data_IF_099121184925
#
_entry.id   IF_099121184925
#
_cell.length_a   1.000
_cell.length_b   1.000
_cell.length_c   1.000
_cell.angle_alpha   90.00
_cell.angle_beta   90.00
_cell.angle_gamma   90.00
#
_symmetry.space_group_name_H-M   'P 1'
#
loop_
_entity.id
_entity.type
_entity.pdbx_description
1 polymer ?
#
# COMPACT_ATOMS: atom_id res chain seq x y z
N UNK A 1 -45.13 -60.40 -2.82
CA UNK A 1 -45.37 -59.19 -2.63
C UNK A 1 -44.58 -58.25 -3.48
N UNK A 2 -45.01 -57.11 -4.87
CA UNK A 2 -43.58 -56.77 -5.70
C UNK A 2 -43.61 -55.84 -5.70
N UNK A 3 -42.25 -55.06 -5.38
CA UNK A 3 -42.08 -53.86 -5.19
C UNK A 3 -41.51 -53.28 -6.16
N UNK A 4 -42.46 -52.39 -7.14
CA UNK A 4 -41.61 -51.31 -8.34
C UNK A 4 -40.67 -50.41 -8.28
N UNK A 5 -40.11 -50.52 -8.93
CA UNK A 5 -39.05 -49.78 -8.71
C UNK A 5 -39.26 -48.15 -9.55
N UNK A 6 -39.37 -47.23 -9.27
CA UNK A 6 -39.58 -46.26 -9.72
C UNK A 6 -38.47 -45.46 -10.02
N UNK A 7 -38.24 -45.32 -11.11
CA UNK A 7 -37.40 -45.03 -12.32
C UNK A 7 -37.53 -42.93 -11.97
N UNK A 8 -36.02 -42.69 -11.62
CA UNK A 8 -35.85 -41.26 -11.32
C UNK A 8 -35.00 -40.83 -12.68
N UNK A 9 -35.50 -39.87 -13.26
CA UNK A 9 -35.26 -39.38 -14.27
C UNK A 9 -34.22 -38.20 -14.00
N UNK A 10 -33.06 -38.23 -14.73
CA UNK A 10 -31.71 -37.44 -14.37
C UNK A 10 -31.81 -36.05 -14.38
N UNK A 11 -31.24 -35.57 -13.26
CA UNK A 11 -31.39 -34.04 -12.95
C UNK A 11 -30.91 -33.16 -13.84
N UNK A 12 -31.63 -32.23 -14.54
CA UNK A 12 -30.91 -31.37 -15.30
C UNK A 12 -30.01 -31.19 -15.00
N UNK A 13 -28.93 -30.39 -15.29
CA UNK A 13 -27.77 -29.90 -15.45
C UNK A 13 -27.87 -28.55 -15.94
N UNK A 14 -27.42 -27.74 -14.76
CA UNK A 14 -27.28 -25.96 -14.75
C UNK A 14 -26.33 -25.90 -15.68
N UNK A 15 -26.36 -24.97 -16.73
CA UNK A 15 -25.40 -24.07 -17.08
C UNK A 15 -24.25 -23.52 -16.41
N UNK A 16 -22.73 -24.55 -16.97
CA UNK A 16 -21.69 -24.05 -16.35
C UNK A 16 -21.12 -22.64 -16.92
N UNK A 17 -21.31 -21.48 -16.31
CA UNK A 17 -20.77 -20.23 -16.22
C UNK A 17 -19.49 -20.27 -17.15
N UNK A 18 -19.40 -20.30 -18.15
CA UNK A 18 -18.51 -19.99 -19.21
C UNK A 18 -17.32 -19.21 -18.67
N UNK A 19 -16.04 -19.45 -18.26
CA UNK A 19 -15.32 -18.47 -17.63
C UNK A 19 -14.72 -18.12 -19.26
N UNK A 20 -14.74 -16.96 -19.26
CA UNK A 20 -13.72 -16.44 -20.11
C UNK A 20 -12.55 -16.45 -20.24
N UNK A 21 -12.04 -17.42 -20.43
CA UNK A 21 -10.44 -17.47 -20.38
C UNK A 21 -10.21 -16.91 -22.09
N UNK A 22 -10.03 -15.65 -22.24
CA UNK A 22 -8.98 -14.68 -22.67
C UNK A 22 -7.51 -15.34 -22.67
N UNK A 23 -6.80 -15.20 -24.11
CA UNK A 23 -5.35 -15.44 -23.80
C UNK A 23 -5.03 -14.88 -22.63
N UNK A 24 -4.10 -16.08 -21.94
CA UNK A 24 -3.52 -15.62 -20.51
C UNK A 24 -2.56 -14.42 -20.96
N UNK A 25 -2.32 -13.48 -20.70
CA UNK A 25 -1.52 -12.34 -20.78
C UNK A 25 -0.21 -12.45 -19.97
N UNK A 26 0.51 -12.81 -21.04
CA UNK A 26 1.99 -13.11 -20.19
C UNK A 26 2.47 -12.35 -19.13
N UNK A 27 2.77 -12.86 -18.03
CA UNK A 27 3.19 -12.11 -16.86
C UNK A 27 4.63 -11.75 -17.12
N UNK A 28 4.95 -10.37 -16.80
CA UNK A 28 6.13 -10.00 -17.12
C UNK A 28 6.96 -9.61 -15.80
N UNK A 29 7.61 -10.98 -16.08
CA UNK A 29 8.33 -11.52 -14.20
C UNK A 29 9.30 -10.41 -13.49
N UNK A 30 9.41 -9.09 -14.52
CA UNK A 30 10.63 -7.75 -13.88
C UNK A 30 9.54 -6.91 -13.24
N UNK A 31 8.55 -7.00 -13.20
CA UNK A 31 7.44 -5.86 -12.91
C UNK A 31 6.95 -6.89 -11.38
N UNK A 32 7.20 -5.68 -10.33
CA UNK A 32 6.67 -6.15 -9.14
C UNK A 32 5.08 -5.94 -8.77
N UNK A 33 4.97 -4.96 -9.21
CA UNK A 33 3.38 -4.68 -9.73
C UNK A 33 2.77 -4.60 -10.90
N UNK A 34 1.82 -5.61 -11.99
CA UNK A 34 1.64 -5.66 -13.20
C UNK A 34 0.08 -5.75 -13.30
N UNK A 35 -0.53 -4.69 -13.04
CA UNK A 35 -2.02 -4.59 -13.11
C UNK A 35 -2.29 -3.84 -14.60
N UNK A 36 -3.38 -4.57 -15.03
CA UNK A 36 -4.09 -4.31 -16.50
C UNK A 36 -5.34 -4.63 -16.33
N UNK A 37 -6.13 -3.19 -16.65
CA UNK A 37 -7.92 -3.06 -16.77
C UNK A 37 -8.24 -3.49 -15.01
N UNK A 38 -7.46 -3.21 -14.15
CA UNK A 38 -7.98 -4.34 -12.51
C UNK A 38 -9.05 -2.78 -12.32
N UNK A 39 -10.18 -3.98 -11.86
CA UNK A 39 -11.86 -3.43 -11.40
C UNK A 39 -11.65 -4.00 -9.93
N UNK A 40 -12.31 -3.11 -9.22
CA UNK A 40 -12.73 -3.47 -8.19
C UNK A 40 -14.07 -2.76 -7.50
N UNK A 41 -15.40 -3.56 -7.43
CA UNK A 41 -16.71 -3.50 -7.23
C UNK A 41 -16.87 -4.07 -5.98
N UNK A 42 -17.56 -3.56 -5.12
CA UNK A 42 -18.37 -3.95 -3.65
C UNK A 42 -19.91 -3.38 -3.58
N UNK A 43 -20.41 -4.36 -3.77
CA UNK A 43 -22.14 -3.85 -3.39
C UNK A 43 -22.75 -2.98 -4.42
N UNK A 44 -21.79 -3.11 -5.86
CA UNK A 44 -22.39 -2.40 -6.89
C UNK A 44 -21.93 -1.53 -7.41
N UNK A 45 -20.94 -0.50 -6.04
CA UNK A 45 -20.31 0.43 -6.23
C UNK A 45 -18.81 -0.14 -6.62
N UNK A 46 -18.41 0.81 -7.73
CA UNK A 46 -16.98 0.62 -7.94
C UNK A 46 -16.37 1.51 -7.10
N UNK A 47 -14.47 0.82 -6.66
CA UNK A 47 -14.09 1.13 -5.83
C UNK A 47 -12.92 1.75 -6.16
N UNK A 48 -12.27 1.04 -7.00
CA UNK A 48 -11.41 1.52 -7.97
C UNK A 48 -11.42 0.88 -9.42
N UNK A 49 -11.29 1.44 -10.30
CA UNK A 49 -10.83 1.04 -11.80
C UNK A 49 -11.52 1.30 -12.64
N UNK A 50 -11.71 0.95 -14.18
CA UNK A 50 -9.74 -0.13 -14.54
C UNK A 50 -8.63 1.03 -14.17
N UNK A 51 -8.21 0.17 -14.22
CA UNK A 51 -6.55 0.54 -13.87
C UNK A 51 -5.80 -0.15 -14.34
N UNK A 52 -4.55 0.24 -14.92
CA UNK A 52 -3.44 -0.19 -15.37
C UNK A 52 -2.38 0.35 -15.01
N UNK A 53 -1.75 0.01 -14.02
CA UNK A 53 -0.55 0.17 -13.46
C UNK A 53 0.82 -0.65 -13.10
N UNK A 54 1.97 -0.42 -13.20
CA UNK A 54 2.95 -1.31 -13.75
C UNK A 54 4.01 -0.14 -12.67
N UNK A 55 4.43 -1.15 -11.62
CA UNK A 55 6.27 -0.70 -11.20
C UNK A 55 6.92 -1.75 -10.92
N UNK A 56 8.35 -1.30 -11.37
CA UNK A 56 9.74 -2.03 -11.21
C UNK A 56 10.48 -1.95 -10.20
N UNK A 57 11.32 -2.87 -10.15
CA UNK A 57 12.09 -3.19 -8.77
C UNK A 57 12.76 -2.12 -8.05
N UNK A 58 13.08 -0.79 -8.99
CA UNK A 58 13.82 0.61 -8.64
C UNK A 58 13.44 1.58 -8.65
N UNK A 59 11.99 1.31 -8.46
CA UNK A 59 10.82 2.60 -8.61
C UNK A 59 10.51 2.92 -7.08
N UNK A 60 10.26 4.31 -6.78
CA UNK A 60 9.44 4.46 -5.39
C UNK A 60 8.30 5.40 -5.90
N UNK A 61 7.08 4.54 -5.28
CA UNK A 61 5.78 5.33 -6.09
C UNK A 61 5.22 6.05 -4.95
N UNK A 62 4.50 7.34 -5.32
CA UNK A 62 3.35 7.64 -4.19
C UNK A 62 1.89 7.45 -5.12
N UNK A 63 1.28 7.18 -4.05
CA UNK A 63 -0.45 7.08 -4.83
C UNK A 63 -0.98 8.26 -3.99
N UNK A 64 -1.11 9.48 -4.85
CA UNK A 64 -2.12 10.87 -4.26
C UNK A 64 -3.46 10.66 -4.77
N UNK A 65 -4.14 11.34 -3.70
CA UNK A 65 -6.06 11.49 -4.16
C UNK A 65 -6.46 11.80 -2.99
N UNK A 66 -7.53 12.42 -3.27
CA UNK A 66 -8.94 12.66 -1.98
C UNK A 66 -9.09 11.65 -1.42
N UNK A 67 -9.38 11.81 0.01
CA UNK A 67 -10.62 10.42 0.76
C UNK A 67 -11.59 10.08 -0.38
N UNK A 68 -11.18 8.51 0.01
CA UNK A 68 -12.75 8.03 -0.78
C UNK A 68 -11.96 7.51 -2.78
N UNK A 69 -10.98 8.21 -3.11
CA UNK A 69 -10.28 7.78 -4.32
C UNK A 69 -9.95 6.61 -4.75
N UNK A 70 -9.90 5.74 -3.16
CA UNK A 70 -9.98 4.36 -3.82
C UNK A 70 -8.28 3.80 -3.68
N UNK A 71 -7.69 4.72 -3.37
CA UNK A 71 -6.04 4.41 -2.58
C UNK A 71 -5.92 3.14 -1.70
N UNK A 72 -6.83 3.06 -0.25
CA UNK A 72 -6.15 1.56 0.43
C UNK A 72 -6.99 0.45 -0.75
N UNK A 73 -8.34 1.00 -1.19
CA UNK A 73 -8.61 -0.09 -2.14
C UNK A 73 -7.33 -1.30 -3.07
N UNK A 74 -6.64 -0.12 -3.51
CA UNK A 74 -5.90 -0.60 -4.83
C UNK A 74 -4.63 -1.38 -4.23
N UNK A 75 -4.10 -0.32 -3.08
CA UNK A 75 -3.11 -0.61 -2.27
C UNK A 75 -3.70 -2.50 -1.62
N UNK A 76 -4.36 -2.60 -1.54
CA UNK A 76 -5.23 -3.73 -0.77
C UNK A 76 -5.08 -5.17 -1.54
N UNK A 77 -5.27 -4.81 -2.83
CA UNK A 77 -4.77 -5.66 -4.30
C UNK A 77 -3.37 -5.93 -3.86
N UNK A 78 -2.56 -4.80 -4.35
CA UNK A 78 -1.24 -5.46 -4.15
C UNK A 78 -0.69 -5.97 -2.83
N UNK A 79 -1.40 -5.65 -1.68
CA UNK A 79 -0.78 -6.62 -0.85
C UNK A 79 -1.54 -7.69 -0.58
N UNK A 80 -1.88 -8.39 -2.08
CA UNK A 80 -2.32 -9.39 -1.89
C UNK A 80 -3.45 -9.81 -0.92
N UNK A 81 -4.27 -8.79 -0.53
CA UNK A 81 -5.58 -8.56 1.04
C UNK A 81 -6.82 -8.75 0.08
N UNK A 82 -6.53 -8.67 -1.19
CA UNK A 82 -8.28 -8.10 -1.77
C UNK A 82 -7.53 -9.04 -3.23
N UNK A 83 -8.74 -9.69 -3.86
CA UNK A 83 -9.06 -9.70 -5.97
C UNK A 83 -9.36 -9.39 -6.12
N UNK A 84 -9.03 -8.38 -7.47
CA UNK A 84 -10.08 -7.41 -8.29
C UNK A 84 -11.00 -8.53 -8.83
N UNK A 85 -12.29 -7.93 -8.90
CA UNK A 85 -13.47 -8.11 -9.48
C UNK A 85 -13.73 -8.68 -10.62
N UNK A 86 -12.18 -7.68 -11.81
CA UNK A 86 -12.12 -8.41 -13.47
C UNK A 86 -10.67 -7.21 -13.39
N UNK A 87 -9.95 -7.77 -14.40
CA UNK A 87 -8.94 -7.14 -14.99
C UNK A 87 -7.86 -8.65 -14.34
N UNK A 88 -6.70 -8.33 -14.56
CA UNK A 88 -5.78 -8.62 -14.23
C UNK A 88 -4.77 -8.03 -13.38
N UNK A 89 -3.95 -8.88 -12.25
CA UNK A 89 -3.55 -8.47 -11.46
C UNK A 89 -2.06 -9.38 -10.99
N UNK A 90 -0.91 -9.03 -11.36
CA UNK A 90 0.08 -9.42 -10.99
C UNK A 90 1.05 -9.47 -9.89
N UNK A 91 1.52 -9.90 -8.89
CA UNK A 91 2.36 -9.10 -7.56
C UNK A 91 3.46 -10.40 -7.43
N UNK A 92 5.01 -9.60 -7.55
CA UNK A 92 5.91 -10.03 -7.63
C UNK A 92 6.09 -11.51 -8.67
N UNK A 93 6.01 -11.40 -9.84
CA UNK A 93 5.30 -12.25 -10.88
C UNK A 93 4.66 -13.09 -10.48
N UNK A 94 3.68 -13.33 -9.52
CA UNK A 94 2.90 -13.82 -9.64
C UNK A 94 1.50 -13.47 -9.45
N UNK A 95 0.32 -14.31 -10.62
CA UNK A 95 -1.73 -13.96 -10.40
C UNK A 95 -1.84 -14.30 -9.49
N UNK A 96 -2.52 -13.23 -9.31
CA UNK A 96 -3.41 -13.49 -7.79
C UNK A 96 -4.88 -14.16 -8.32
N UNK A 97 -4.81 -14.89 -7.30
CA UNK A 97 -5.73 -16.12 -7.70
C UNK A 97 -5.67 -17.60 -8.39
N UNK A 98 -3.98 -17.38 -8.72
CA UNK A 98 -3.37 -19.26 -9.29
C UNK A 98 -1.88 -18.99 -7.95
N UNK A 99 -1.82 -18.47 -7.16
CA UNK A 99 -0.41 -18.64 -6.36
C UNK A 99 -1.22 -18.69 -4.93
N UNK A 100 -0.02 -19.33 -4.24
CA UNK A 100 -0.53 -19.26 -2.43
C UNK A 100 0.14 -17.59 -1.74
N UNK A 101 -1.29 -17.46 -1.66
CA UNK A 101 -1.35 -15.83 -1.01
C UNK A 101 -0.32 -15.92 0.24
N UNK A 102 0.07 -17.11 1.17
CA UNK A 102 0.67 -16.94 1.98
C UNK A 102 1.82 -16.61 1.75
N UNK A 103 2.62 -17.64 0.66
CA UNK A 103 3.65 -17.08 0.60
C UNK A 103 4.45 -15.92 -0.07
N UNK A 104 3.28 -15.05 -1.23
CA UNK A 104 2.93 -13.81 -1.58
C UNK A 104 3.19 -13.19 -0.70
N UNK A 105 2.36 -12.92 0.67
CA UNK A 105 2.38 -12.09 1.61
C UNK A 105 3.94 -11.86 2.46
N UNK A 106 4.41 -12.72 2.26
CA UNK A 106 5.79 -12.82 3.01
C UNK A 106 6.94 -11.98 2.56
N UNK A 107 6.34 -11.94 1.25
CA UNK A 107 7.77 -11.10 0.58
C UNK A 107 7.16 -9.72 0.33
N UNK A 108 5.49 -9.03 0.80
CA UNK A 108 5.65 -8.08 0.94
C UNK A 108 5.25 -7.62 2.51
N UNK A 109 6.25 -6.23 2.60
CA UNK A 109 6.18 -5.68 3.44
C UNK A 109 4.76 -4.98 3.68
N UNK A 110 3.46 -5.06 4.75
CA UNK A 110 2.65 -3.69 4.59
C UNK A 110 2.54 -3.13 6.00
N UNK A 111 2.54 -1.88 5.94
CA UNK A 111 2.21 -0.52 7.11
C UNK A 111 1.17 -0.24 6.78
N UNK A 112 -0.05 -0.87 7.83
CA UNK A 112 -1.42 0.19 7.53
C UNK A 112 -2.05 0.42 9.14
N UNK A 113 -2.94 1.14 9.17
CA UNK A 113 -3.74 1.92 10.38
C UNK A 113 -4.69 0.31 11.04
N UNK A 114 -5.14 -0.09 10.39
CA UNK A 114 -5.72 -1.76 10.01
C UNK A 114 -5.13 -2.52 10.97
N UNK A 115 -3.74 -2.67 10.41
CA UNK A 115 -2.37 -3.63 11.20
C UNK A 115 -2.26 -3.00 12.76
N UNK A 116 -2.18 -1.94 12.80
CA UNK A 116 -2.01 -0.80 14.26
C UNK A 116 -2.92 -1.37 15.33
N UNK A 117 -4.31 -1.46 14.56
CA UNK A 117 -5.18 -1.53 15.77
C UNK A 117 -5.89 -3.14 15.85
N UNK A 118 -4.89 -3.89 15.52
CA UNK A 118 -4.88 -5.45 16.17
C UNK A 118 -3.73 -5.76 17.11
N UNK A 119 -2.65 -4.68 17.09
CA UNK A 119 -1.73 -4.85 18.12
C UNK A 119 -2.46 -4.89 19.76
N UNK A 120 -1.68 -5.69 20.56
CA UNK A 120 -2.11 -5.98 21.65
C UNK A 120 -1.55 -4.37 22.23
N UNK A 121 -1.98 -3.79 22.92
CA UNK A 121 -1.17 -2.48 23.98
C UNK A 121 0.25 -2.94 24.64
N UNK A 122 0.19 -4.44 25.62
CA UNK A 122 1.13 -4.75 26.06
C UNK A 122 2.29 -5.36 25.55
N UNK A 123 2.58 -5.55 24.39
CA UNK A 123 3.41 -6.38 23.50
C UNK A 123 4.67 -5.19 23.48
N UNK A 124 5.46 -6.10 23.99
CA UNK A 124 7.25 -5.35 23.48
C UNK A 124 7.16 -5.00 22.24
N UNK A 125 7.96 -3.95 21.96
CA UNK A 125 8.51 -3.41 21.02
C UNK A 125 9.14 -4.20 19.88
N UNK A 126 10.11 -5.33 20.41
CA UNK A 126 11.38 -5.50 19.86
C UNK A 126 10.35 -6.94 19.73
N UNK A 127 9.94 -7.82 20.56
CA UNK A 127 9.05 -8.99 20.01
C UNK A 127 8.35 -8.59 18.73
N UNK A 128 7.27 -7.17 18.79
CA UNK A 128 6.25 -7.12 17.82
C UNK A 128 7.06 -7.02 16.27
N UNK A 129 8.62 -6.49 16.12
CA UNK A 129 9.18 -6.58 15.15
C UNK A 129 9.35 -7.86 14.94
N UNK A 130 10.47 -8.63 15.76
CA UNK A 130 10.37 -10.00 15.14
C UNK A 130 9.46 -10.63 15.32
N UNK A 131 8.21 -10.79 15.57
CA UNK A 131 6.67 -11.57 15.15
C UNK A 131 6.27 -11.57 13.62
N UNK A 132 6.87 -10.11 12.97
CA UNK A 132 6.91 -10.48 11.88
C UNK A 132 7.67 -11.61 10.86
N UNK A 133 8.76 -12.17 11.08
CA UNK A 133 9.24 -13.07 10.52
C UNK A 133 8.42 -14.56 10.62
N UNK A 134 8.11 -14.31 11.33
CA UNK A 134 6.87 -15.86 12.01
C UNK A 134 5.40 -15.80 11.15
N UNK A 135 4.86 -14.32 10.44
CA UNK A 135 3.46 -14.14 10.51
C UNK A 135 2.80 -13.94 11.24
N UNK A 136 3.08 -13.44 12.29
CA UNK A 136 2.07 -13.30 13.63
C UNK A 136 2.11 -12.32 14.42
N UNK A 137 0.89 -12.24 15.17
CA UNK A 137 0.86 -10.95 15.39
C UNK A 137 1.28 -11.00 16.85
N UNK A 138 2.54 -9.95 17.45
CA UNK A 138 3.05 -10.51 18.82
C UNK A 138 3.49 -11.83 19.33
N UNK A 139 4.58 -11.53 20.53
CA UNK A 139 4.81 -12.86 21.23
C UNK A 139 3.81 -14.04 20.95
N UNK A 140 4.52 -15.01 20.30
CA UNK A 140 3.57 -16.37 20.78
C UNK A 140 4.63 -17.19 21.87
N UNK A 141 4.17 -18.40 21.78
CA UNK A 141 5.20 -19.24 22.06
C UNK A 141 6.76 -19.75 21.51
N UNK A 142 7.06 -19.19 20.46
CA UNK A 142 8.38 -19.46 20.11
C UNK A 142 9.43 -18.89 20.35
N UNK A 143 11.04 -19.53 20.55
CA UNK A 143 11.72 -18.80 21.24
C UNK A 143 12.52 -18.43 19.72
N UNK A 144 12.43 -17.01 19.69
CA UNK A 144 13.53 -16.09 19.01
C UNK A 144 14.87 -16.30 19.29
N UNK A 145 15.32 -16.64 18.21
CA UNK A 145 16.99 -16.69 18.01
C UNK A 145 18.00 -15.22 18.21
N UNK A 146 18.69 -15.13 18.52
CA UNK A 146 19.45 -14.04 19.05
C UNK A 146 19.45 -13.00 17.48
N UNK A 147 19.78 -14.19 16.28
CA UNK A 147 20.33 -13.41 14.99
C UNK A 147 18.25 -12.46 14.88
N UNK A 148 17.26 -12.85 15.22
CA UNK A 148 16.10 -12.61 14.71
C UNK A 148 15.96 -10.63 15.72
N UNK A 149 16.18 -11.37 17.18
CA UNK A 149 15.98 -10.11 18.21
C UNK A 149 17.54 -8.89 17.09
N UNK A 150 18.74 -9.42 17.22
CA UNK A 150 18.94 -8.32 16.21
C UNK A 150 19.01 -7.42 15.19
N UNK A 151 18.58 -8.15 14.19
CA UNK A 151 17.77 -7.76 12.95
C UNK A 151 16.42 -6.69 13.12
N UNK A 152 15.75 -7.31 14.00
CA UNK A 152 15.07 -6.11 14.47
C UNK A 152 15.06 -4.87 15.28
N UNK A 153 16.44 -4.98 16.19
CA UNK A 153 16.72 -3.46 16.85
C UNK A 153 17.60 -3.03 15.34
N UNK A 154 18.03 -3.72 14.13
CA UNK A 154 18.54 -2.85 12.99
C UNK A 154 17.39 -2.34 12.44
N UNK A 155 16.35 -2.87 11.97
CA UNK A 155 15.49 -2.55 11.36
C UNK A 155 14.30 -1.45 12.70
N UNK A 156 14.49 -0.84 13.78
CA UNK A 156 14.36 -0.07 14.66
C UNK A 156 15.14 1.11 14.63
N UNK A 157 16.62 0.74 14.00
CA UNK A 157 17.62 2.05 14.09
C UNK A 157 17.03 2.82 13.10
N UNK A 158 16.88 1.86 11.73
CA UNK A 158 16.86 2.23 10.44
C UNK A 158 15.65 3.71 10.93
N UNK A 159 14.56 3.11 11.12
CA UNK A 159 13.28 4.43 11.69
C UNK A 159 13.80 5.02 13.09
N UNK A 160 14.49 4.84 13.61
CA UNK A 160 15.02 5.45 14.72
C UNK A 160 14.33 5.50 15.75
N UNK A 161 13.73 3.91 15.77
CA UNK A 161 13.09 3.97 16.85
C UNK A 161 13.81 2.79 17.85
N UNK A 162 14.87 2.64 18.11
CA UNK A 162 16.17 1.38 18.64
C UNK A 162 15.76 1.52 20.21
N UNK A 163 15.78 2.99 20.48
CA UNK A 163 15.28 3.51 21.99
C UNK A 163 14.10 2.89 22.39
N UNK A 164 13.02 2.44 21.73
CA UNK A 164 12.10 2.15 21.89
C UNK A 164 11.56 0.18 22.05
N UNK A 165 12.82 -0.11 21.71
CA UNK A 165 12.77 -1.77 21.64
C UNK A 165 12.23 -2.31 22.96
N UNK A 166 12.61 -1.78 24.22
CA UNK A 166 12.29 -2.74 25.15
C UNK A 166 10.82 -1.86 26.21
N UNK A 167 10.47 -1.31 25.41
CA UNK A 167 8.57 -0.32 25.80
C UNK A 167 7.59 -1.04 25.52
N UNK A 168 6.48 -1.18 26.00
CA UNK A 168 5.58 -1.45 25.47
C UNK A 168 4.80 -0.57 24.33
N UNK A 169 4.24 -1.24 23.01
CA UNK A 169 3.29 -0.78 22.18
C UNK A 169 2.23 -0.05 22.73
N UNK A 170 1.66 -0.09 23.61
CA UNK A 170 0.62 1.22 24.44
C UNK A 170 1.13 2.33 24.99
N UNK A 171 2.33 1.67 25.42
CA UNK A 171 2.82 3.55 25.70
C UNK A 171 3.66 4.61 24.45
N UNK A 172 3.42 3.69 23.70
CA UNK A 172 4.30 4.76 22.69
C UNK A 172 2.39 5.79 22.06
N UNK A 173 3.80 6.83 21.54
CA UNK A 173 3.33 8.27 20.51
C UNK A 173 2.98 7.54 19.27
N UNK A 174 1.90 8.38 18.56
CA UNK A 174 1.29 7.84 17.64
C UNK A 174 2.49 8.16 16.12
N UNK A 175 3.48 8.85 16.33
CA UNK A 175 4.71 8.94 15.94
C UNK A 175 5.99 7.91 15.68
N UNK A 176 5.70 7.07 17.35
CA UNK A 176 6.83 6.00 17.69
C UNK A 176 6.43 5.01 16.92
N UNK A 177 4.39 4.77 17.27
CA UNK A 177 3.80 3.30 16.55
C UNK A 177 4.13 3.31 15.15
N UNK A 178 4.16 4.36 14.34
CA UNK A 178 4.13 4.40 12.92
C UNK A 178 5.65 3.61 12.58
N UNK A 179 6.65 4.45 13.24
CA UNK A 179 7.78 4.20 12.81
C UNK A 179 7.93 2.68 13.18
N UNK A 180 7.70 2.20 14.42
CA UNK A 180 7.58 0.69 14.83
C UNK A 180 6.90 -0.33 13.84
N UNK A 181 5.66 0.53 13.18
CA UNK A 181 4.87 -0.43 12.30
C UNK A 181 5.60 -0.57 10.49
N UNK A 182 6.59 0.21 10.43
CA UNK A 182 7.49 -0.14 9.15
C UNK A 182 8.30 -0.73 9.64
N UNK A 183 9.21 -0.16 10.69
CA UNK A 183 10.09 -1.66 11.23
C UNK A 183 10.19 -2.62 10.72
N UNK A 184 8.68 -3.13 12.03
CA UNK A 184 8.02 -4.30 11.67
C UNK A 184 7.72 -4.73 10.39
N UNK A 185 7.35 -4.13 9.43
CA UNK A 185 7.19 -4.57 7.37
C UNK A 185 8.06 -4.84 7.44
N UNK A 186 9.68 -4.42 7.57
CA UNK A 186 11.38 -4.22 7.17
C UNK A 186 11.56 -6.18 7.39
N UNK A 187 11.02 -6.02 8.70
CA UNK A 187 11.71 -6.84 9.31
C UNK A 187 11.64 -8.37 8.14
N UNK A 188 10.35 -8.52 7.66
CA UNK A 188 10.53 -9.98 6.39
C UNK A 188 11.74 -9.94 5.12
N UNK A 189 12.46 -8.77 4.70
CA UNK A 189 13.21 -9.13 3.97
C UNK A 189 12.28 -8.82 3.14
N UNK A 190 10.85 -7.28 2.90
CA UNK A 190 10.16 -8.28 1.51
C UNK A 190 11.05 -7.24 0.42
N UNK A 191 10.16 -7.34 -0.74
CA UNK A 191 10.92 -7.07 -2.02
C UNK A 191 9.95 -5.84 -2.25
N UNK A 192 8.75 -5.91 -1.86
CA UNK A 192 7.90 -4.68 -2.57
C UNK A 192 7.49 -3.80 -1.00
N UNK A 193 7.65 -3.12 -0.43
CA UNK A 193 6.95 -2.34 0.68
C UNK A 193 5.52 -1.30 0.84
N UNK A 194 5.03 -1.40 1.80
CA UNK A 194 3.53 -1.02 1.23
C UNK A 194 3.12 0.14 2.45
N UNK A 195 2.72 1.69 2.19
CA UNK A 195 2.73 2.11 2.87
C UNK A 195 1.41 3.42 2.80
N UNK A 196 0.21 2.60 3.90
CA UNK A 196 -0.85 3.26 3.62
C UNK A 196 -1.25 4.18 4.98
N UNK A 197 -1.18 5.70 4.51
CA UNK A 197 -1.25 6.70 4.95
C UNK A 197 -0.28 6.82 6.05
N UNK A 198 1.28 6.65 6.09
CA UNK A 198 2.22 6.18 7.64
C UNK A 198 2.24 7.81 7.94
N UNK A 199 2.12 8.74 7.48
CA UNK A 199 2.41 9.97 8.48
C UNK A 199 0.70 10.51 8.76
N UNK A 200 -0.27 9.78 8.68
CA UNK A 200 -1.72 10.49 8.84
C UNK A 200 -1.67 10.45 10.73
N UNK A 201 -2.38 11.61 11.06
CA UNK A 201 -2.30 11.65 13.01
C UNK A 201 -1.40 12.58 13.45
N UNK A 202 0.05 12.21 12.90
CA UNK A 202 1.25 13.11 13.35
C UNK A 202 1.41 14.59 13.01
N UNK A 203 2.08 14.90 14.36
CA UNK A 203 2.24 16.48 14.35
C UNK A 203 3.09 17.05 13.47
N UNK A 204 3.39 17.96 13.38
CA UNK A 204 4.57 18.59 12.41
C UNK A 204 5.97 18.13 12.37
N UNK A 205 6.23 17.81 13.69
CA UNK A 205 7.32 17.16 13.84
C UNK A 205 7.63 15.70 13.49
N UNK A 206 6.84 14.69 14.19
CA UNK A 206 6.90 13.62 13.64
C UNK A 206 6.47 13.37 12.38
N UNK A 207 5.79 13.96 11.61
CA UNK A 207 5.34 13.89 10.06
C UNK A 207 6.90 14.30 9.26
N UNK A 208 7.61 15.43 9.97
CA UNK A 208 9.10 15.70 9.19
C UNK A 208 9.97 14.73 9.35
N UNK A 209 10.16 14.15 10.61
CA UNK A 209 11.16 12.41 11.08
C UNK A 209 10.75 12.06 10.21
N UNK A 210 9.42 11.24 10.18
CA UNK A 210 9.17 10.21 9.20
C UNK A 210 9.23 10.47 7.72
N UNK A 211 8.95 11.24 6.50
CA UNK A 211 9.27 11.67 5.86
C UNK A 211 10.81 11.57 5.48
N UNK A 212 11.71 12.35 6.59
CA UNK A 212 13.20 11.97 6.24
C UNK A 212 13.66 10.80 6.37
N UNK A 213 13.01 9.91 7.62
CA UNK A 213 13.96 8.61 7.52
C UNK A 213 13.12 7.68 6.42
N UNK A 214 12.08 7.65 5.34
CA UNK A 214 11.82 7.08 4.34
C UNK A 214 12.56 7.81 3.32
N UNK A 215 12.92 9.09 3.24
CA UNK A 215 13.62 9.43 2.18
C UNK A 215 15.43 8.58 2.34
N UNK A 216 15.72 8.65 3.53
CA UNK A 216 16.95 7.80 3.91
C UNK A 216 16.45 6.59 3.28
N UNK A 217 16.43 5.76 3.81
CA UNK A 217 15.42 4.66 3.12
C UNK A 217 15.38 4.27 1.63
N UNK A 218 14.68 5.47 1.38
CA UNK A 218 14.55 4.96 -0.55
C UNK A 218 15.39 5.56 -1.53
N UNK A 219 16.61 6.21 -0.22
CA UNK A 219 17.87 6.26 -1.01
C UNK A 219 19.36 5.21 -1.17
N UNK A 220 18.70 4.42 -0.05
CA UNK A 220 19.33 2.86 -0.35
C UNK A 220 19.02 2.32 -1.78
N UNK A 221 20.14 1.94 -2.36
CA UNK A 221 20.07 0.43 -3.17
C UNK A 221 19.38 -0.47 -2.77
N UNK A 222 19.60 -1.08 -1.82
CA UNK A 222 19.08 -2.34 -1.31
C UNK A 222 17.77 -2.05 -0.48
N UNK A 223 17.18 -1.30 -0.26
CA UNK A 223 16.06 -1.30 -0.04
C UNK A 223 15.10 -1.79 -0.68
N UNK A 224 13.97 -2.12 -0.43
CA UNK A 224 12.68 -2.75 -1.47
C UNK A 224 11.88 -1.82 -2.06
N UNK A 225 11.37 -1.95 -3.09
CA UNK A 225 10.58 -1.26 -3.87
C UNK A 225 9.48 -0.67 -3.27
N UNK A 226 9.48 0.80 -3.34
CA UNK A 226 7.86 1.59 -1.84
C UNK A 226 6.67 1.61 -2.97
N UNK A 227 5.94 2.10 -2.07
CA UNK A 227 4.57 2.43 -2.84
C UNK A 227 4.07 3.02 -1.27
N UNK A 228 3.94 4.19 -1.78
CA UNK A 228 3.59 5.13 -0.14
C UNK A 228 2.36 5.66 -0.74
N UNK A 229 0.88 5.47 0.22
CA UNK A 229 -0.50 6.01 -0.39
C UNK A 229 -0.49 7.39 0.59
N UNK A 230 -0.78 8.92 0.25
CA UNK A 230 -1.20 9.63 0.94
C UNK A 230 -2.43 10.60 0.53
N UNK A 231 -2.67 11.64 0.55
CA UNK A 231 -3.44 12.48 0.68
C UNK A 231 -2.95 13.74 1.03
N UNK A 232 -1.86 14.06 1.11
CA UNK A 232 -0.62 14.92 1.65
C UNK A 232 0.73 15.19 0.71
N UNK A 233 0.49 16.12 -0.24
CA UNK A 233 1.64 16.16 -1.11
C UNK A 233 3.03 16.52 -0.20
N UNK A 234 2.61 17.20 0.67
CA UNK A 234 3.94 17.49 1.72
C UNK A 234 4.77 15.75 2.38
N UNK A 235 3.95 14.77 2.45
CA UNK A 235 4.34 13.97 2.84
C UNK A 235 5.19 13.13 1.71
N UNK A 236 5.78 13.40 0.75
CA UNK A 236 6.13 12.06 -0.48
C UNK A 236 7.54 12.80 -0.21
N UNK A 237 8.46 11.60 0.42
CA UNK A 237 10.17 11.45 0.94
C UNK A 237 10.67 12.26 -0.76
N UNK A 238 11.78 12.70 -0.17
CA UNK A 238 12.93 12.67 -1.24
C UNK A 238 13.26 11.42 -1.50
N UNK A 239 13.43 11.27 -2.91
CA UNK A 239 13.92 9.81 -3.74
C UNK A 239 12.68 9.12 -4.37
N UNK A 240 11.82 9.36 -3.78
CA UNK A 240 10.32 8.92 -4.71
C UNK A 240 10.61 9.68 -5.96
N UNK A 241 10.21 8.66 -7.18
CA UNK A 241 10.26 8.87 -8.56
C UNK A 241 9.39 8.48 -9.49
N UNK A 242 8.07 8.61 -9.35
CA UNK A 242 6.84 8.16 -9.73
C UNK A 242 5.34 8.10 -8.70
N UNK A 243 4.63 8.26 -9.85
CA UNK A 243 3.52 9.09 -8.89
C UNK A 243 2.05 8.25 -9.80
N UNK A 244 1.19 8.34 -8.96
CA UNK A 244 -0.02 7.85 -9.31
C UNK A 244 -1.46 8.77 -8.71
N UNK A 245 -2.05 9.42 -9.71
CA UNK A 245 -3.16 10.60 -8.73
C UNK A 245 -4.39 9.37 -8.73
N UNK A 246 -4.85 9.15 -8.32
CA UNK A 246 -6.43 8.44 -7.75
C UNK A 246 -7.57 9.64 -8.33
N UNK A 247 -8.39 9.45 -8.15
CA UNK A 247 -9.59 10.37 -7.77
C UNK A 247 -11.20 9.41 -8.45
N UNK A 248 -12.13 9.21 -7.63
CA UNK A 248 -13.01 8.65 -7.65
C UNK A 248 -13.18 7.00 -8.57
N UNK A 249 -11.88 6.46 -7.74
CA UNK A 249 -11.69 5.27 -8.22
C UNK A 249 -10.87 4.80 -9.89
N UNK A 250 -10.70 6.03 -10.34
CA UNK A 250 -10.03 6.59 -11.52
C UNK A 250 -8.61 6.73 -11.53
N UNK A 251 -7.78 6.63 -12.81
CA UNK A 251 -6.18 7.14 -12.83
C UNK A 251 -6.61 8.39 -12.86
N UNK A 252 -6.17 9.57 -12.68
CA UNK A 252 -6.07 11.24 -13.30
C UNK A 252 -4.92 11.26 -14.04
N UNK A 253 -3.64 10.51 -13.74
CA UNK A 253 -2.39 10.68 -14.20
C UNK A 253 -0.97 10.03 -13.37
N UNK A 254 -0.29 9.18 -14.38
CA UNK A 254 0.72 8.63 -13.81
C UNK A 254 2.10 8.40 -14.29
N UNK A 255 3.23 8.19 -14.05
CA UNK A 255 4.24 8.20 -14.42
C UNK A 255 5.25 8.38 -13.45
N UNK A 256 6.48 9.26 -14.12
CA UNK A 256 7.28 10.30 -13.28
C UNK A 256 6.60 11.22 -12.47
N UNK A 257 7.08 11.84 -11.07
CA UNK A 257 6.70 12.09 -10.03
C UNK A 257 6.40 13.72 -10.32
N UNK A 258 7.86 14.28 -11.45
CA UNK A 258 7.83 15.95 -11.62
C UNK A 258 6.93 16.19 -12.87
N UNK A 259 6.61 15.05 -13.91
CA UNK A 259 5.59 15.18 -14.58
C UNK A 259 3.66 15.07 -14.28
N UNK A 260 3.86 13.64 -12.91
CA UNK A 260 2.41 13.78 -12.29
C UNK A 260 1.71 15.14 -11.88
N UNK A 261 2.84 15.71 -10.83
CA UNK A 261 2.38 16.15 -9.58
C UNK A 261 2.44 18.31 -9.86
N UNK A 262 2.11 17.83 -10.95
CA UNK A 262 1.47 19.46 -11.62
C UNK A 262 0.36 19.88 -11.11
N UNK A 263 0.32 21.53 -10.68
CA UNK A 263 -1.18 22.38 -10.26
C UNK A 263 -2.52 21.58 -10.89
N UNK A 264 -1.91 21.40 -12.76
CA UNK A 264 -3.52 21.23 -12.99
C UNK A 264 -4.02 19.62 -12.76
N UNK A 265 -3.18 18.79 -13.19
CA UNK A 265 -3.06 17.23 -12.52
C UNK A 265 -3.99 17.36 -11.00
N UNK A 266 -3.48 18.17 -9.59
CA UNK A 266 -3.75 17.66 -8.60
C UNK A 266 -5.45 18.94 -8.60
N UNK A 267 -5.39 20.33 -9.39
CA UNK A 267 -6.44 20.22 -9.45
C UNK A 267 -7.87 19.16 -10.16
N UNK A 268 -7.50 18.24 -10.59
CA UNK A 268 -8.32 17.73 -11.98
C UNK A 268 -8.86 16.59 -10.51
N UNK A 269 -7.57 15.80 -9.73
CA UNK A 269 -7.65 14.97 -9.10
C UNK A 269 -8.74 15.11 -7.44
N UNK A 270 -8.08 16.48 -6.74
CA UNK A 270 -9.02 17.02 -5.84
C UNK A 270 -10.35 18.21 -6.12
N UNK A 271 -10.87 18.32 -7.54
CA UNK A 271 -11.77 19.00 -8.07
C UNK A 271 -11.98 20.56 -7.87
N UNK A 272 -10.54 20.73 -7.04
CA UNK A 272 -10.33 22.25 -6.43
C UNK A 272 -9.08 22.96 -7.48
N UNK A 273 -9.06 23.84 -7.79
CA UNK A 273 -8.03 24.93 -8.01
C UNK A 273 -7.36 24.86 -6.86
N UNK A 274 -6.12 23.98 -7.60
CA UNK A 274 -4.45 24.06 -6.86
C UNK A 274 -3.33 24.46 -7.25
N UNK A 275 -2.14 25.00 -6.39
CA UNK A 275 -1.48 25.08 -6.30
C UNK A 275 -0.12 24.22 -6.04
N UNK A 276 0.67 23.78 -6.79
CA UNK A 276 1.60 22.67 -6.06
C UNK A 276 3.00 23.82 -6.53
N UNK A 277 3.84 23.74 -5.52
CA UNK A 277 5.19 23.95 -5.69
C UNK A 277 5.80 23.68 -5.23
N UNK A 278 7.77 22.95 -6.15
CA UNK A 278 8.47 22.19 -5.18
C UNK A 278 9.69 23.46 -4.49
N UNK A 279 9.37 22.90 -2.87
CA UNK A 279 10.70 24.05 -2.70
C UNK A 279 11.68 22.59 -1.35
N UNK A 280 12.79 23.05 -2.02
CA UNK A 280 14.12 22.28 -1.40
C UNK A 280 13.59 20.88 -1.69
N UNK A 281 13.36 20.45 -2.80
CA UNK A 281 12.89 19.14 -3.18
C UNK A 281 11.66 18.15 -2.94
N UNK A 282 11.27 19.28 -1.85
CA UNK A 282 9.80 18.96 -1.60
C UNK A 282 8.51 19.72 -2.18
N UNK A 283 7.06 18.83 -2.20
CA UNK A 283 6.34 19.18 -2.84
C UNK A 283 5.48 19.93 -1.80
N UNK A 284 4.88 21.10 -1.98
CA UNK A 284 3.86 21.35 -1.40
C UNK A 284 2.72 22.32 -2.00
N UNK A 285 1.30 22.02 -1.46
CA UNK A 285 0.56 22.19 -2.00
C UNK A 285 -0.93 23.36 -1.24
N UNK A 286 -1.37 23.76 -1.83
CA UNK A 286 -1.76 25.03 -1.25
C UNK A 286 -3.35 25.29 -2.27
N UNK A 287 -4.59 26.09 -1.87
CA UNK A 287 -5.50 26.31 -2.55
C UNK A 287 -5.49 27.50 -3.84
N UNK A 288 -5.23 28.02 -4.86
CA UNK A 288 -4.88 29.06 -5.94
C UNK A 288 -6.24 30.30 -4.68
N UNK A 289 -5.57 31.23 -4.56
CA UNK A 289 -6.21 32.37 -4.55
C UNK A 289 -7.09 32.61 -5.78
N UNK A 290 -8.47 33.52 -5.42
CA UNK A 290 -9.16 33.47 -6.35
C UNK A 290 -8.85 35.04 -7.21
N UNK A 291 -8.24 35.28 -8.33
CA UNK A 291 -7.75 36.18 -9.39
C UNK A 291 -9.42 37.50 -8.69
N UNK A 292 -9.07 38.40 -7.46
CA UNK A 292 -9.91 39.30 -7.53
C UNK A 292 -10.58 39.87 -9.43
N UNK A 293 -11.55 39.72 -9.28
CA UNK A 293 -12.07 40.41 -10.52
C UNK A 293 -11.76 41.78 -10.25
N UNK A 294 -10.80 42.30 -11.23
CA UNK A 294 -10.93 43.46 -11.14
C UNK A 294 -12.26 44.57 -11.91
N UNK A 295 -13.19 44.87 -11.00
CA UNK A 295 -14.15 45.80 -11.37
C UNK A 295 -13.27 47.25 -11.66
N UNK A 296 -13.13 46.73 -13.10
CA UNK A 296 -12.63 48.51 -13.78
C UNK A 296 -14.38 49.25 -13.48
N UNK A 297 -14.54 50.48 -12.66
CA UNK A 297 -15.29 51.05 -12.82
C UNK A 297 -14.65 52.00 -14.10
#
# INVERSE_FOLDING_TARGET
MVWTVREMAPARRSPRSMRHDGPVAEIDPDLLLDFRDVLLRRNRKVLVGPVTWSVELDERWVVVGPNGAGKTSLLRIAAAMEHPTSGHAAILGERLGRVDVSELKARIGLSSAALAQRIPDNEVVRDLVVSAGYAVLGRWREEYEEIDTARAVDMLETLGAEHLADRTYGTLSEGERKRVLIARALMTDPELLLLDEPAAGLDLGGREELVARLGELAADPDAPAMVLVTHHVEEIPPGFSHALLLSEGEVVAQGLLADVMTSENLSRAFGQSIVVEMIDGRYFARRARARAAHRAQ
#
